data_IF_530275485220
#
_entry.id   IF_530275485220
#
_cell.length_a   1.000
_cell.length_b   1.000
_cell.length_c   1.000
_cell.angle_alpha   90.00
_cell.angle_beta   90.00
_cell.angle_gamma   90.00
#
_symmetry.space_group_name_H-M   'P 1'
#
loop_
_entity.id
_entity.type
_entity.pdbx_description
1 polymer ?
#
# COMPACT_ATOMS: atom_id res chain seq x y z
N UNK A 1 -4.64 -31.27 -19.15
CA UNK A 1 -3.94 -30.49 -20.42
C UNK A 1 -4.10 -28.63 -19.86
N UNK A 2 -3.22 -28.31 -19.59
CA UNK A 2 -3.01 -26.36 -18.99
C UNK A 2 -3.65 -25.90 -19.84
N UNK A 3 -4.51 -25.57 -20.43
CA UNK A 3 -4.75 -24.48 -22.26
C UNK A 3 -3.41 -22.77 -21.65
N UNK A 4 -3.42 -22.51 -22.58
CA UNK A 4 -2.62 -21.50 -22.93
C UNK A 4 -2.76 -20.28 -21.99
N UNK A 5 -3.96 -20.21 -21.52
CA UNK A 5 -4.90 -19.00 -20.96
C UNK A 5 -3.83 -19.19 -19.67
N UNK A 6 -3.70 -20.38 -19.17
CA UNK A 6 -3.09 -20.60 -17.57
C UNK A 6 -1.67 -19.63 -17.21
N UNK A 7 -0.90 -19.99 -18.37
CA UNK A 7 -0.13 -19.35 -18.47
C UNK A 7 0.63 -18.09 -18.55
N UNK A 8 -0.65 -16.72 -18.91
CA UNK A 8 -0.47 -15.71 -19.15
C UNK A 8 -1.17 -14.99 -18.31
N UNK A 9 -2.52 -15.88 -17.22
CA UNK A 9 -2.76 -15.34 -15.83
C UNK A 9 -1.71 -15.28 -14.96
N UNK A 10 -1.03 -16.44 -14.63
CA UNK A 10 0.09 -16.59 -13.42
C UNK A 10 1.07 -15.16 -13.73
N UNK A 11 1.78 -15.46 -15.17
CA UNK A 11 2.74 -14.18 -15.34
C UNK A 11 2.02 -12.45 -14.94
N UNK A 12 0.79 -12.44 -15.41
CA UNK A 12 0.20 -10.95 -15.16
C UNK A 12 -0.31 -11.06 -13.60
N UNK A 13 -0.63 -12.20 -12.60
CA UNK A 13 -0.74 -11.93 -11.85
C UNK A 13 0.36 -11.81 -10.69
N UNK A 14 1.81 -12.12 -11.32
CA UNK A 14 3.09 -11.42 -10.24
C UNK A 14 3.29 -10.49 -10.97
N UNK A 15 2.94 -9.62 -11.87
CA UNK A 15 3.52 -8.48 -12.24
C UNK A 15 2.40 -7.38 -11.08
N UNK A 16 1.36 -7.45 -11.34
CA UNK A 16 0.22 -6.64 -10.89
C UNK A 16 0.20 -6.84 -9.31
N UNK A 17 0.13 -7.88 -8.56
CA UNK A 17 0.48 -8.48 -7.34
C UNK A 17 1.37 -8.29 -6.54
N UNK A 18 2.69 -8.25 -7.44
CA UNK A 18 4.22 -8.00 -6.86
C UNK A 18 4.15 -6.50 -6.54
N UNK A 19 3.65 -5.54 -7.03
CA UNK A 19 4.16 -4.26 -7.14
C UNK A 19 4.04 -4.06 -5.10
N UNK A 20 2.85 -4.11 -4.57
CA UNK A 20 2.64 -3.86 -3.42
C UNK A 20 3.81 -4.66 -2.26
N UNK A 21 4.50 -5.84 -2.51
CA UNK A 21 5.33 -6.31 -1.99
C UNK A 21 6.33 -5.87 -1.57
N UNK A 22 6.87 -4.44 -2.48
CA UNK A 22 8.03 -3.60 -1.67
C UNK A 22 7.83 -3.27 -0.82
N UNK A 23 6.86 -3.11 -0.05
CA UNK A 23 6.57 -2.37 1.21
C UNK A 23 6.92 -3.14 2.33
N UNK A 24 7.17 -4.32 2.31
CA UNK A 24 8.16 -5.44 2.59
C UNK A 24 9.50 -5.18 3.35
N UNK A 25 10.59 -4.97 2.54
CA UNK A 25 11.83 -4.26 2.40
C UNK A 25 11.76 -3.15 2.99
N UNK A 26 10.87 -2.38 2.37
CA UNK A 26 10.97 -1.29 2.62
C UNK A 26 10.60 -0.82 4.61
N UNK A 27 9.93 -1.97 4.86
CA UNK A 27 8.91 -1.67 6.32
C UNK A 27 10.71 -2.44 7.28
N UNK A 28 11.26 -3.33 6.68
CA UNK A 28 12.33 -4.07 7.28
C UNK A 28 13.78 -2.96 7.20
N UNK A 29 13.83 -2.49 6.44
CA UNK A 29 14.54 -1.33 5.98
C UNK A 29 14.61 0.01 7.33
N UNK A 30 13.33 0.31 7.65
CA UNK A 30 13.15 1.22 8.13
C UNK A 30 13.03 0.99 9.59
N UNK A 31 12.45 -0.06 10.14
CA UNK A 31 12.91 -0.76 11.32
C UNK A 31 14.32 -1.26 11.66
N UNK A 32 15.34 -1.57 10.59
CA UNK A 32 16.97 -1.84 11.03
C UNK A 32 17.23 -0.47 11.23
N UNK A 33 16.97 0.71 10.81
CA UNK A 33 17.32 2.34 10.77
C UNK A 33 16.89 2.52 11.77
N UNK A 34 15.63 2.61 12.57
CA UNK A 34 14.97 3.33 13.80
C UNK A 34 14.67 2.81 14.68
N UNK A 35 14.72 1.19 14.91
CA UNK A 35 14.65 0.82 16.03
C UNK A 35 15.53 0.76 17.48
N UNK A 36 16.81 1.49 17.43
CA UNK A 36 17.74 2.13 18.00
C UNK A 36 16.71 3.38 18.71
N UNK A 37 16.01 4.07 18.11
CA UNK A 37 15.15 5.29 18.55
C UNK A 37 14.36 4.77 19.46
N UNK A 38 13.27 4.01 18.73
CA UNK A 38 11.85 3.73 19.55
C UNK A 38 11.75 2.39 18.51
N UNK A 39 12.08 0.80 18.96
CA UNK A 39 11.88 -0.60 18.96
C UNK A 39 10.27 -0.83 19.02
N UNK A 40 9.27 -0.20 19.61
CA UNK A 40 7.90 -0.24 19.91
C UNK A 40 7.33 0.25 19.09
N UNK A 41 7.41 1.48 18.23
CA UNK A 41 7.10 1.63 17.63
C UNK A 41 7.43 1.21 15.77
N UNK A 42 8.51 0.90 15.99
CA UNK A 42 8.94 0.51 14.97
C UNK A 42 8.65 -1.07 14.12
N UNK A 43 8.61 -1.98 15.12
CA UNK A 43 7.53 -2.98 15.34
C UNK A 43 6.38 -2.94 14.58
N UNK A 44 5.58 -2.19 15.50
CA UNK A 44 4.33 -1.84 14.94
C UNK A 44 4.41 -1.08 13.25
N UNK A 45 4.99 -0.22 12.82
CA UNK A 45 5.36 0.16 11.63
C UNK A 45 5.88 -1.08 10.51
N UNK A 46 6.65 -1.77 11.19
CA UNK A 46 6.77 -2.95 10.63
C UNK A 46 5.88 -4.14 9.90
N UNK A 47 4.45 -4.05 10.97
CA UNK A 47 3.30 -5.08 11.25
C UNK A 47 2.74 -4.11 9.63
N UNK A 48 2.37 -2.72 9.66
CA UNK A 48 1.66 -1.94 9.28
C UNK A 48 1.71 -2.24 7.73
N UNK A 49 3.42 -1.88 7.70
CA UNK A 49 3.75 -2.54 6.05
C UNK A 49 3.29 -3.46 5.16
N UNK A 50 3.61 -4.22 6.38
CA UNK A 50 3.18 -6.27 5.83
C UNK A 50 1.66 -6.10 5.39
N UNK A 51 0.73 -5.92 6.64
CA UNK A 51 -1.10 -5.32 6.32
C UNK A 51 -1.02 -4.54 4.91
N UNK A 52 -0.25 -3.49 5.13
CA UNK A 52 -0.55 -2.70 3.84
C UNK A 52 0.15 -3.40 2.55
N UNK A 53 1.01 -4.02 2.65
CA UNK A 53 0.96 -5.13 1.42
C UNK A 53 0.50 -6.22 0.63
N UNK A 54 0.30 -6.61 1.39
CA UNK A 54 -0.95 -7.86 1.70
C UNK A 54 -2.38 -7.18 1.06
N UNK A 55 -2.44 -6.23 1.98
CA UNK A 55 -4.09 -5.61 1.58
C UNK A 55 -4.03 -5.51 -0.10
N UNK A 56 -3.17 -4.99 0.03
CA UNK A 56 -3.06 -4.00 -1.55
C UNK A 56 -2.78 -5.02 -2.31
N UNK A 57 -2.19 -6.21 -2.27
CA UNK A 57 -1.79 -7.31 -3.44
C UNK A 57 -2.76 -8.02 -3.37
N UNK A 58 -3.79 -8.55 -2.59
CA UNK A 58 -5.26 -8.80 -2.77
C UNK A 58 -6.57 -8.26 -3.55
N UNK A 59 -5.79 -6.68 -2.89
CA UNK A 59 -6.83 -6.04 -3.78
C UNK A 59 -6.69 -6.15 -5.49
N UNK A 60 -5.85 -5.87 -5.79
CA UNK A 60 -5.07 -5.82 -7.36
C UNK A 60 -5.24 -7.21 -7.78
N UNK A 61 -4.50 -8.68 -7.00
CA UNK A 61 -4.72 -9.79 -7.38
C UNK A 61 -5.72 -10.25 -7.90
N UNK A 62 -7.16 -9.35 -7.66
CA UNK A 62 -8.87 -9.62 -8.35
C UNK A 62 -9.10 -9.45 -9.60
N UNK A 63 -8.23 -8.85 -9.81
CA UNK A 63 -8.34 -8.04 -11.40
C UNK A 63 -7.71 -9.23 -12.61
N UNK A 64 -6.20 -10.01 -12.40
CA UNK A 64 -5.50 -10.81 -12.97
C UNK A 64 -6.31 -12.57 -12.61
N UNK A 65 -6.97 -12.63 -11.72
CA UNK A 65 -7.45 -13.50 -11.53
C UNK A 65 -9.20 -13.51 -11.36
N UNK A 66 -10.34 -13.48 -10.31
CA UNK A 66 -11.85 -13.56 -10.43
C UNK A 66 -12.40 -12.66 -11.88
N UNK A 67 -12.16 -11.84 -11.64
CA UNK A 67 -12.33 -10.77 -12.53
C UNK A 67 -12.77 -11.26 -13.99
N UNK A 68 -11.64 -11.04 -14.40
CA UNK A 68 -11.28 -12.39 -16.12
C UNK A 68 -11.94 -13.20 -15.99
N UNK A 69 -12.18 -14.16 -15.28
CA UNK A 69 -13.13 -15.42 -15.28
C UNK A 69 -14.36 -14.87 -15.58
N UNK A 70 -14.67 -13.75 -14.56
CA UNK A 70 -16.42 -13.45 -14.41
C UNK A 70 -16.43 -12.82 -16.07
N UNK A 71 -15.52 -11.98 -16.34
CA UNK A 71 -15.84 -11.40 -17.73
C UNK A 71 -16.14 -12.07 -18.99
N UNK A 72 -15.32 -13.40 -18.51
CA UNK A 72 -15.25 -14.61 -19.53
C UNK A 72 -16.78 -15.13 -19.55
N UNK A 73 -16.89 -15.50 -18.35
CA UNK A 73 -18.32 -16.44 -18.34
C UNK A 73 -19.53 -15.34 -18.66
N UNK A 74 -19.49 -14.03 -18.00
CA UNK A 74 -20.41 -13.08 -18.98
C UNK A 74 -20.87 -12.88 -20.54
N UNK A 75 -19.86 -13.02 -21.24
CA UNK A 75 -19.66 -12.92 -22.03
C UNK A 75 -20.75 -14.33 -23.05
N UNK A 76 -20.95 -15.08 -22.19
CA UNK A 76 -21.38 -16.29 -22.64
C UNK A 76 -22.96 -16.19 -21.69
N UNK A 77 -23.05 -16.01 -21.39
CA UNK A 77 -24.12 -16.14 -20.01
C UNK A 77 -25.63 -15.89 -20.86
N UNK A 78 -26.61 -16.22 -20.43
CA UNK A 78 -27.86 -15.18 -20.44
C UNK A 78 -28.31 -14.49 -20.50
N UNK A 79 -29.18 -13.41 -20.20
CA UNK A 79 -29.44 -12.53 -20.01
C UNK A 79 -29.80 -12.53 -18.37
N UNK A 80 -30.33 -13.41 -17.93
CA UNK A 80 -31.07 -13.54 -16.59
C UNK A 80 -29.30 -13.95 -15.50
N UNK A 81 -28.75 -14.26 -16.39
CA UNK A 81 -27.47 -15.04 -15.71
C UNK A 81 -26.47 -13.76 -15.97
N UNK A 82 -26.02 -13.00 -16.48
CA UNK A 82 -25.53 -11.83 -16.53
C UNK A 82 -25.59 -11.03 -15.64
N UNK A 83 -27.12 -10.90 -15.31
CA UNK A 83 -27.31 -9.71 -13.84
C UNK A 83 -26.74 -10.35 -12.51
N UNK A 84 -26.80 -11.68 -12.43
CA UNK A 84 -26.06 -12.43 -11.07
C UNK A 84 -24.51 -12.15 -11.58
N UNK A 85 -23.27 -12.39 -12.37
CA UNK A 85 -22.09 -12.14 -12.98
C UNK A 85 -22.22 -10.90 -12.48
N UNK A 86 -23.03 -9.96 -12.68
CA UNK A 86 -22.44 -8.46 -12.71
C UNK A 86 -22.44 -8.13 -11.32
N UNK A 87 -23.90 -8.95 -10.29
CA UNK A 87 -23.64 -8.21 -8.82
C UNK A 87 -22.11 -9.24 -8.49
N UNK A 88 -22.20 -10.63 -8.95
CA UNK A 88 -20.99 -10.95 -7.79
C UNK A 88 -19.69 -10.33 -8.55
N UNK A 89 -19.29 -9.29 -9.43
CA UNK A 89 -18.30 -8.87 -9.82
C UNK A 89 -18.07 -7.73 -9.01
N UNK A 90 -19.58 -6.87 -8.84
CA UNK A 90 -19.74 -5.82 -8.49
C UNK A 90 -19.06 -5.94 -6.71
N UNK A 91 -20.16 -6.69 -6.13
CA UNK A 91 -19.40 -7.35 -4.99
C UNK A 91 -18.25 -7.47 -4.52
N UNK A 92 -17.29 -8.32 -5.42
CA UNK A 92 -15.80 -8.49 -5.20
C UNK A 92 -15.14 -7.02 -5.46
N UNK A 93 -15.61 -6.42 -6.03
CA UNK A 93 -15.05 -4.98 -6.60
C UNK A 93 -15.20 -4.24 -5.36
N UNK A 94 -16.02 -4.62 -4.73
CA UNK A 94 -16.23 -3.48 -3.34
C UNK A 94 -15.61 -3.95 -2.48
N UNK A 95 -15.83 -5.06 -1.89
CA UNK A 95 -14.96 -5.60 -0.68
C UNK A 95 -13.47 -5.69 -1.08
N UNK A 96 -13.29 -6.82 -1.92
CA UNK A 96 -11.52 -6.94 -2.29
C UNK A 96 -11.29 -5.44 -2.87
N UNK A 97 -11.46 -4.79 -3.94
CA UNK A 97 -10.99 -3.83 -3.98
C UNK A 97 -10.92 -2.60 -2.98
N UNK A 98 -11.89 -1.83 -2.60
CA UNK A 98 -12.48 -0.84 -2.35
C UNK A 98 -11.93 -0.97 -0.76
N UNK A 99 -12.63 -1.82 -0.21
CA UNK A 99 -12.20 -1.79 1.73
C UNK A 99 -11.07 -2.70 1.71
N UNK A 100 -11.16 -3.97 0.96
CA UNK A 100 -9.62 -4.88 1.77
C UNK A 100 -8.46 -3.71 0.91
N UNK A 101 -8.28 -3.70 -0.71
CA UNK A 101 -7.38 -3.12 -0.88
C UNK A 101 -6.91 -1.71 -0.94
N UNK A 102 -7.96 -1.27 -1.10
CA UNK A 102 -7.71 0.78 -0.74
C UNK A 102 -7.54 1.17 0.32
N UNK A 103 -9.03 0.90 0.59
CA UNK A 103 -8.86 1.45 2.31
C UNK A 103 -8.00 0.79 3.55
N UNK A 104 -7.97 -0.42 3.88
CA UNK A 104 -6.77 -1.22 4.90
C UNK A 104 -5.91 -0.86 4.36
N UNK A 105 -5.49 -1.51 3.13
CA UNK A 105 -4.12 -1.02 2.29
C UNK A 105 -3.54 0.61 2.68
N UNK A 106 -4.57 1.36 2.31
CA UNK A 106 -3.85 2.89 2.65
C UNK A 106 -3.95 3.47 4.12
N UNK A 107 -5.18 2.69 4.67
CA UNK A 107 -5.03 3.00 6.44
C UNK A 107 -3.42 2.58 7.16
N UNK A 108 -3.22 1.27 6.62
CA UNK A 108 -2.18 0.58 7.07
C UNK A 108 -0.96 1.55 6.59
N UNK A 109 -0.68 1.70 5.87
CA UNK A 109 0.53 2.40 4.57
C UNK A 109 0.51 4.07 4.78
N UNK A 110 -0.37 4.67 5.07
CA UNK A 110 -0.02 5.88 6.02
C UNK A 110 0.57 5.30 7.43
N UNK A 111 -0.03 5.07 8.16
CA UNK A 111 -0.02 4.60 9.89
C UNK A 111 1.76 4.42 9.77
N UNK A 112 1.90 3.11 8.69
CA UNK A 112 3.44 2.90 8.42
C UNK A 112 4.20 4.09 8.49
N UNK A 113 3.99 4.97 7.53
CA UNK A 113 4.50 6.25 7.49
C UNK A 113 4.29 6.82 8.75
N UNK A 114 3.09 7.60 9.64
CA UNK A 114 3.23 8.25 10.35
C UNK A 114 3.71 8.04 11.16
N UNK A 115 4.22 6.57 11.92
CA UNK A 115 5.39 6.36 12.90
C UNK A 115 6.60 5.99 12.24
N UNK A 116 6.85 5.75 11.23
CA UNK A 116 8.17 5.80 10.97
C UNK A 116 8.83 7.64 10.89
N UNK A 117 7.80 8.42 10.42
CA UNK A 117 8.08 9.75 10.44
C UNK A 117 8.30 10.26 12.02
N UNK A 118 7.10 9.63 12.80
CA UNK A 118 7.37 10.10 14.74
C UNK A 118 8.61 9.98 14.92
N UNK A 119 8.58 8.61 15.04
CA UNK A 119 10.09 8.24 15.24
C UNK A 119 11.82 9.06 14.61
N UNK A 120 11.67 8.95 13.24
CA UNK A 120 12.55 10.08 12.53
C UNK A 120 12.87 11.54 13.24
N UNK A 121 11.47 11.68 13.63
CA UNK A 121 11.35 12.96 14.30
C UNK A 121 12.05 13.29 16.10
N UNK A 122 11.91 12.09 16.67
CA UNK A 122 12.33 11.70 17.81
C UNK A 122 14.14 11.25 17.97
N UNK A 123 14.52 11.18 16.67
CA UNK A 123 16.10 10.66 16.50
C UNK A 123 16.86 12.02 16.49
N UNK A 124 18.52 11.92 16.80
CA UNK A 124 18.74 13.51 16.51
C UNK A 124 19.93 13.61 15.62
N UNK A 125 18.84 13.46 14.80
CA UNK A 125 19.35 13.45 13.13
C UNK A 125 18.80 15.08 12.86
N UNK A 126 19.92 15.80 12.37
CA UNK A 126 19.55 17.38 11.85
C UNK A 126 18.70 17.13 10.38
N UNK A 127 18.25 16.60 9.77
CA UNK A 127 17.42 16.38 8.50
C UNK A 127 15.76 16.24 9.21
N UNK A 128 15.25 16.66 10.55
CA UNK A 128 14.41 16.98 10.97
C UNK A 128 12.81 17.16 10.18
N UNK A 129 13.65 18.08 8.62
CA UNK A 129 12.49 18.19 7.37
C UNK A 129 11.59 16.77 6.99
N UNK A 130 12.62 16.25 6.70
CA UNK A 130 12.26 14.69 6.21
C UNK A 130 10.90 14.13 7.46
N UNK A 131 11.01 14.10 8.44
CA UNK A 131 10.31 13.41 9.76
C UNK A 131 8.56 14.12 9.19
N UNK A 132 8.96 15.82 9.36
CA UNK A 132 7.70 16.63 9.21
C UNK A 132 7.40 16.44 7.68
N UNK A 133 7.82 15.72 6.70
CA UNK A 133 7.49 15.99 5.41
C UNK A 133 6.74 14.61 5.41
N UNK A 134 6.86 13.53 5.75
CA UNK A 134 6.53 12.06 6.12
C UNK A 134 5.06 12.46 7.10
N UNK A 135 5.17 13.15 7.98
CA UNK A 135 4.20 13.47 8.95
C UNK A 135 2.76 13.97 8.17
N UNK A 136 3.27 14.69 7.08
CA UNK A 136 2.01 15.65 6.23
C UNK A 136 1.71 14.71 5.43
N UNK A 137 2.67 13.86 4.73
CA UNK A 137 2.04 12.73 3.88
C UNK A 137 1.61 11.88 4.01
N UNK A 138 1.59 11.42 5.70
CA UNK A 138 0.73 10.23 6.00
C UNK A 138 -0.50 10.88 6.66
N UNK A 139 -0.55 12.33 7.28
CA UNK A 139 -1.75 12.73 7.64
C UNK A 139 -2.65 12.80 6.48
N UNK A 140 -2.05 13.59 5.14
CA UNK A 140 -3.15 13.62 3.90
C UNK A 140 -3.21 12.27 3.31
N UNK A 141 -2.44 11.21 3.71
CA UNK A 141 -3.12 9.65 3.24
C UNK A 141 -4.15 9.22 3.95
N UNK A 142 -4.14 9.56 5.31
CA UNK A 142 -5.55 8.98 6.12
C UNK A 142 -6.47 10.17 6.24
N UNK A 143 -6.31 11.08 5.62
CA UNK A 143 -7.50 11.99 5.37
C UNK A 143 -8.11 11.50 3.49
N UNK A 144 -7.43 11.19 2.88
CA UNK A 144 -7.11 10.58 1.34
C UNK A 144 -7.90 9.39 1.35
N UNK A 145 -7.91 8.36 2.30
CA UNK A 145 -8.68 6.99 2.04
C UNK A 145 -9.78 6.96 2.27
N UNK A 146 -10.66 8.43 2.87
CA UNK A 146 -12.33 8.62 3.03
C UNK A 146 -12.80 9.52 1.30
N UNK A 147 -11.84 9.21 0.54
CA UNK A 147 -12.38 9.42 -0.78
C UNK A 147 -13.35 8.69 -1.72
N UNK A 148 -13.67 7.57 -0.96
CA UNK A 148 -14.97 6.49 -1.36
C UNK A 148 -15.97 7.03 -0.77
N UNK A 149 -15.95 7.48 0.39
CA UNK A 149 -17.20 7.78 1.74
C UNK A 149 -17.44 9.35 1.21
N UNK A 150 -16.54 10.55 0.88
CA UNK A 150 -16.73 11.84 0.53
C UNK A 150 -15.91 12.47 -0.59
N UNK A 151 -16.72 13.07 -1.50
CA UNK A 151 -15.79 13.70 -2.30
C UNK A 151 -15.17 15.10 -2.11
N UNK A 152 -15.29 15.11 -0.59
CA UNK A 152 -14.30 16.53 -0.26
C UNK A 152 -13.12 16.16 0.12
N UNK A 153 -12.80 14.70 0.25
CA UNK A 153 -11.47 14.55 0.21
C UNK A 153 -10.73 14.42 -1.09
N UNK A 154 -11.35 14.49 -2.31
CA UNK A 154 -10.71 14.25 -3.41
C UNK A 154 -9.40 15.02 -3.56
N UNK A 155 -9.47 16.50 -3.65
CA UNK A 155 -8.05 17.36 -3.90
C UNK A 155 -7.12 17.05 -3.14
N UNK A 156 -7.50 16.30 -1.58
CA UNK A 156 -6.34 16.03 -0.73
C UNK A 156 -5.83 14.40 -1.05
N UNK A 157 -6.38 13.47 -1.78
CA UNK A 157 -6.02 12.43 -2.22
C UNK A 157 -5.16 12.81 -3.52
N UNK A 158 -5.34 13.96 -4.41
CA UNK A 158 -4.76 14.04 -5.33
C UNK A 158 -3.65 14.63 -5.00
N UNK A 159 -3.39 15.54 -3.93
CA UNK A 159 -1.92 16.19 -3.76
C UNK A 159 -1.17 15.15 -3.18
N UNK A 160 -1.82 14.18 -2.33
CA UNK A 160 -1.30 13.20 -2.09
C UNK A 160 -0.56 11.92 -3.11
N UNK A 161 -1.05 11.71 -4.12
CA UNK A 161 -0.78 11.32 -5.05
C UNK A 161 0.67 11.97 -5.88
N UNK A 162 0.90 12.88 -5.33
CA UNK A 162 2.47 13.52 -5.69
C UNK A 162 2.95 13.82 -4.72
N UNK A 163 2.79 14.22 -3.36
CA UNK A 163 3.88 13.72 -2.20
C UNK A 163 4.23 12.24 -1.94
N UNK A 164 3.58 12.04 -2.02
CA UNK A 164 3.99 10.43 -1.21
C UNK A 164 5.36 9.41 -2.34
N UNK A 165 4.88 9.38 -3.59
CA UNK A 165 6.18 9.12 -4.26
C UNK A 165 7.33 10.11 -3.97
N UNK A 166 7.23 11.63 -4.04
CA UNK A 166 8.40 12.86 -3.56
C UNK A 166 8.96 11.73 -2.07
N UNK A 167 8.29 11.51 -1.28
CA UNK A 167 8.40 10.77 0.24
C UNK A 167 9.06 10.11 0.17
N UNK A 168 8.49 8.79 -0.19
CA UNK A 168 9.38 7.72 -0.71
C UNK A 168 10.49 7.58 -1.33
N UNK A 169 11.15 8.63 -2.31
CA UNK A 169 12.25 8.36 -3.08
C UNK A 169 13.11 9.54 -1.95
N UNK A 170 12.69 10.45 -1.32
CA UNK A 170 13.64 11.23 -0.16
C UNK A 170 13.65 9.60 1.15
N UNK A 171 12.88 8.88 1.33
CA UNK A 171 13.01 8.45 2.50
C UNK A 171 13.84 7.14 1.83
N UNK A 172 13.46 6.46 1.20
CA UNK A 172 14.58 5.55 0.20
C UNK A 172 16.03 6.14 0.31
N UNK A 173 16.07 7.25 -0.35
CA UNK A 173 17.50 7.20 -0.14
C UNK A 173 18.33 7.78 1.07
N UNK A 174 17.30 8.47 1.78
CA UNK A 174 17.85 8.98 3.58
C UNK A 174 18.06 7.10 4.18
N UNK A 175 17.72 6.44 3.71
CA UNK A 175 17.71 4.79 4.82
C UNK A 175 18.92 4.19 3.59
N UNK A 176 18.99 4.28 2.66
CA UNK A 176 20.05 3.92 1.75
C UNK A 176 21.43 4.77 1.58
N UNK A 177 21.39 6.00 2.79
CA UNK A 177 22.71 6.00 3.18
C UNK A 177 22.80 5.91 4.96
N UNK A 178 21.70 5.59 5.47
CA UNK A 178 22.41 4.97 6.82
C UNK A 178 23.35 4.35 7.14
N UNK A 179 23.85 4.86 7.80
CA UNK A 179 25.14 3.54 8.14
C UNK A 179 25.49 3.42 9.33
N UNK A 180 26.29 2.24 9.69
CA UNK A 180 26.34 1.41 10.68
C UNK A 180 26.78 2.14 11.82
N UNK A 181 27.95 3.15 11.79
CA UNK A 181 28.28 3.80 12.88
C UNK A 181 27.42 5.30 13.27
N UNK A 182 26.24 4.99 12.32
CA UNK A 182 25.14 5.75 13.09
C UNK A 182 23.78 5.25 14.55
N UNK A 183 24.06 3.81 14.19
CA UNK A 183 23.38 3.14 15.44
C UNK A 183 24.26 3.14 16.24
N UNK A 184 25.34 3.46 16.04
CA UNK A 184 26.08 3.39 17.34
C UNK A 184 26.02 4.81 18.16
N UNK A 185 25.86 5.75 17.35
CA UNK A 185 25.38 7.24 18.41
C UNK A 185 24.34 7.78 18.75
N UNK A 186 23.42 6.83 18.61
CA UNK A 186 21.61 7.05 18.85
C UNK A 186 21.27 6.68 20.08
#
# INVERSE_FOLDING_TARGET
>A
MIGPTATVTTRTVIRFGGLPLIWLPAGVAAYEALAPVQRGAMRLALLFAAVAAFAMMLGLMRWPSVHWHLAFAFERAAPPEQAVLASVFDGLNTYLGNYIGEFLGELSFSAFFLLTSLVWLQSRRPSRWIGWLGVVTAASGLLGMFRNVTGAVAPIAALNNYLLPVFMIILGVALARWRASDVAAS
#
